data_IF_460934944800
#
_entry.id   IF_460934944800
#
_cell.length_a   1.000
_cell.length_b   1.000
_cell.length_c   1.000
_cell.angle_alpha   90.00
_cell.angle_beta   90.00
_cell.angle_gamma   90.00
#
_symmetry.space_group_name_H-M   'P 1'
#
loop_
_entity.id
_entity.type
_entity.pdbx_description
1 polymer ?
#
# COMPACT_ATOMS: atom_id res chain seq x y z
N UNK A 1 -6.08 -17.64 49.88
CA UNK A 1 -5.31 -17.91 49.01
C UNK A 1 -6.17 -17.55 47.71
N UNK A 2 -5.21 -16.03 47.86
CA UNK A 2 -6.08 -15.14 46.44
C UNK A 2 -5.41 -15.91 45.06
N UNK A 3 -6.04 -16.10 44.19
CA UNK A 3 -5.34 -16.58 43.20
C UNK A 3 -4.98 -15.17 42.29
N UNK A 4 -3.86 -14.83 41.94
CA UNK A 4 -3.35 -13.94 41.39
C UNK A 4 -3.98 -13.70 39.65
N UNK A 5 -5.21 -13.30 39.80
CA UNK A 5 -5.71 -13.01 38.53
C UNK A 5 -4.82 -11.21 38.00
N UNK A 6 -3.75 -12.58 37.27
CA UNK A 6 -3.24 -11.50 36.70
C UNK A 6 -4.07 -11.18 35.09
N UNK A 7 -4.07 -9.47 35.31
CA UNK A 7 -4.99 -8.72 34.36
C UNK A 7 -4.43 -9.66 33.25
N UNK A 8 -5.99 -10.10 32.16
CA UNK A 8 -5.57 -10.23 30.84
C UNK A 8 -4.84 -8.98 29.72
N UNK A 9 -3.63 -9.58 29.19
CA UNK A 9 -3.38 -8.38 28.75
C UNK A 9 -3.93 -8.43 27.00
N UNK A 10 -4.93 -7.59 27.17
CA UNK A 10 -5.63 -7.58 25.88
C UNK A 10 -5.27 -6.64 24.88
N UNK A 11 -5.34 -6.94 23.81
CA UNK A 11 -5.15 -6.32 22.67
C UNK A 11 -3.28 -5.88 22.04
N UNK A 12 -2.87 -7.08 22.62
CA UNK A 12 -1.29 -7.47 23.45
C UNK A 12 -0.81 -6.30 22.38
N UNK A 13 -0.73 -6.29 20.93
CA UNK A 13 -0.09 -5.62 20.06
C UNK A 13 0.17 -4.49 19.99
N UNK A 14 -0.94 -4.13 20.00
CA UNK A 14 -1.03 -2.60 20.58
C UNK A 14 -0.61 -2.13 21.81
N UNK A 15 -0.90 -2.78 22.52
CA UNK A 15 -0.37 -2.31 23.67
C UNK A 15 1.26 -2.57 24.10
N UNK A 16 1.77 -3.17 23.12
CA UNK A 16 3.41 -3.35 23.08
C UNK A 16 3.71 -1.75 22.69
N UNK A 17 3.18 -1.50 21.44
CA UNK A 17 3.25 -0.53 21.02
C UNK A 17 3.80 0.90 21.31
N UNK A 18 1.92 0.85 22.25
CA UNK A 18 1.81 1.83 22.91
C UNK A 18 3.24 2.19 24.57
N UNK A 19 3.00 0.96 24.90
CA UNK A 19 4.36 1.11 25.80
C UNK A 19 5.55 1.26 25.42
N UNK A 20 6.09 0.88 24.09
CA UNK A 20 7.17 1.18 23.37
C UNK A 20 7.50 2.65 23.26
N UNK A 21 6.54 3.39 22.11
CA UNK A 21 5.76 5.02 22.21
C UNK A 21 6.06 5.37 23.63
N UNK A 22 5.52 5.17 24.92
CA UNK A 22 5.36 5.70 25.49
C UNK A 22 6.24 6.46 26.36
N UNK A 23 7.13 5.39 26.79
CA UNK A 23 8.84 4.96 27.79
C UNK A 23 9.49 5.85 26.85
N UNK A 24 9.78 5.65 25.18
CA UNK A 24 10.65 6.61 24.71
C UNK A 24 10.23 8.45 25.01
N UNK A 25 8.53 8.49 24.61
CA UNK A 25 8.43 9.90 24.79
C UNK A 25 8.58 10.37 26.00
N UNK A 26 8.85 10.06 27.27
CA UNK A 26 8.80 9.98 28.64
C UNK A 26 10.35 10.02 29.17
N UNK A 27 11.16 9.07 28.12
CA UNK A 27 12.37 8.91 28.05
C UNK A 27 12.98 8.31 29.60
N UNK A 28 12.07 6.96 29.55
CA UNK A 28 12.10 6.24 30.99
C UNK A 28 12.13 4.55 30.53
N UNK A 29 12.77 4.08 31.72
CA UNK A 29 12.43 2.62 31.59
C UNK A 29 10.88 1.79 31.64
N UNK A 30 10.70 0.93 31.06
CA UNK A 30 9.53 0.01 30.99
C UNK A 30 8.64 -0.06 32.28
N UNK A 31 9.31 -0.28 33.56
CA UNK A 31 9.65 -0.61 34.95
C UNK A 31 8.88 0.89 35.39
N UNK A 32 9.50 1.78 35.27
CA UNK A 32 9.29 3.11 35.69
C UNK A 32 7.73 3.79 35.01
N UNK A 33 7.86 3.27 33.72
CA UNK A 33 5.95 3.62 32.75
C UNK A 33 5.01 2.70 33.78
N UNK A 34 5.01 1.41 34.33
CA UNK A 34 3.88 0.68 35.10
C UNK A 34 4.20 1.29 36.62
N UNK A 35 4.94 1.69 36.97
CA UNK A 35 4.71 2.24 38.52
C UNK A 35 5.08 3.86 38.33
N UNK A 36 4.79 4.31 37.59
CA UNK A 36 4.81 5.78 37.67
C UNK A 36 3.36 6.38 38.03
N UNK A 37 2.19 5.48 37.47
CA UNK A 37 1.09 5.90 37.62
C UNK A 37 0.49 6.87 36.59
N UNK A 38 0.90 6.47 35.37
CA UNK A 38 0.78 7.33 33.85
C UNK A 38 -0.63 6.89 33.61
N UNK A 39 -1.55 7.82 33.38
CA UNK A 39 -2.33 7.83 32.01
C UNK A 39 -2.37 8.11 31.08
N UNK A 40 -2.26 6.83 29.97
CA UNK A 40 -2.10 6.93 28.40
C UNK A 40 -3.52 7.02 27.79
N UNK A 41 -3.76 8.28 27.03
CA UNK A 41 -4.55 8.07 25.86
C UNK A 41 -4.01 7.51 24.94
N UNK A 42 -4.65 6.52 24.05
CA UNK A 42 -4.50 5.74 23.22
C UNK A 42 -4.81 6.30 21.98
N UNK A 43 -4.49 6.18 20.68
CA UNK A 43 -5.41 6.40 19.56
C UNK A 43 -6.20 5.43 18.83
N UNK A 44 -6.08 3.81 19.60
CA UNK A 44 -7.02 2.77 19.59
C UNK A 44 -8.37 2.99 19.41
N UNK A 45 -8.79 2.53 17.83
CA UNK A 45 -10.07 2.74 18.30
C UNK A 45 -10.54 1.04 18.81
N UNK A 46 -11.08 1.06 20.03
CA UNK A 46 -11.36 -0.65 20.65
C UNK A 46 -11.93 -0.88 19.72
N UNK A 47 -13.46 -0.75 19.35
CA UNK A 47 -14.46 -1.64 18.44
C UNK A 47 -13.69 -2.36 17.20
N UNK A 48 -13.19 -0.95 16.64
CA UNK A 48 -12.17 -1.65 15.66
C UNK A 48 -11.11 -2.94 16.15
N UNK A 49 -10.71 -2.50 16.55
CA UNK A 49 -9.34 -3.52 17.72
C UNK A 49 -9.63 -5.09 17.66
N UNK A 50 -11.20 -4.75 18.45
CA UNK A 50 -11.87 -6.19 19.00
C UNK A 50 -12.10 -6.80 17.15
N UNK A 51 -12.80 -6.01 16.66
CA UNK A 51 -13.38 -6.75 14.95
C UNK A 51 -12.11 -7.41 14.31
N UNK A 52 -10.74 -6.72 14.40
CA UNK A 52 -9.92 -7.15 13.63
C UNK A 52 -8.84 -8.33 14.16
N UNK A 53 -9.47 -8.39 15.51
CA UNK A 53 -8.76 -9.71 16.32
C UNK A 53 -9.98 -10.90 16.45
N UNK A 54 -10.82 -10.95 16.32
CA UNK A 54 -12.20 -11.89 15.43
C UNK A 54 -11.76 -11.76 14.07
N UNK A 55 -11.66 -11.42 13.36
CA UNK A 55 -11.14 -11.08 11.63
C UNK A 55 -10.10 -12.46 11.61
N UNK A 56 -9.18 -11.93 12.17
CA UNK A 56 -7.86 -12.87 12.20
C UNK A 56 -7.59 -14.41 13.13
N UNK A 57 -8.83 -14.24 13.76
CA UNK A 57 -9.51 -15.61 14.64
C UNK A 57 -9.78 -17.07 13.03
N UNK A 58 -10.32 -15.93 12.37
CA UNK A 58 -11.04 -17.06 11.08
C UNK A 58 -9.94 -17.73 10.27
N UNK A 59 -9.53 -18.94 10.22
CA UNK A 59 -8.48 -19.57 9.88
C UNK A 59 -8.30 -19.61 8.78
N UNK A 60 -9.74 -20.22 7.84
CA UNK A 60 -9.84 -19.42 6.29
C UNK A 60 -9.23 -18.45 5.52
N UNK A 61 -9.40 -17.09 6.66
CA UNK A 61 -8.63 -16.01 6.00
C UNK A 61 -7.03 -16.11 5.50
N UNK A 62 -6.50 -17.82 6.37
CA UNK A 62 -4.80 -17.51 6.17
C UNK A 62 -4.70 -18.57 4.82
N UNK A 63 -3.56 -18.96 3.90
CA UNK A 63 -3.45 -19.49 3.33
C UNK A 63 -2.38 -20.62 3.94
N UNK A 64 -2.95 -21.78 3.81
CA UNK A 64 -1.63 -22.82 4.13
C UNK A 64 -0.72 -23.38 3.12
N UNK A 65 0.64 -23.59 4.09
CA UNK A 65 1.58 -23.64 2.74
C UNK A 65 1.14 -25.18 1.65
N UNK A 66 1.19 -25.26 0.78
CA UNK A 66 1.11 -26.63 0.18
C UNK A 66 2.03 -27.62 0.02
N UNK A 67 2.82 -27.67 0.97
CA UNK A 67 4.03 -28.61 1.25
C UNK A 67 3.48 -29.31 3.03
N UNK A 68 3.53 -28.36 3.81
CA UNK A 68 4.01 -28.48 5.04
C UNK A 68 2.45 -28.89 5.71
N UNK A 69 1.38 -27.49 4.99
CA UNK A 69 -0.17 -27.30 5.24
C UNK A 69 0.38 -26.07 6.84
N UNK A 70 1.05 -25.95 6.74
CA UNK A 70 1.35 -24.74 8.05
C UNK A 70 0.58 -23.69 7.58
N UNK A 71 -0.32 -23.02 8.35
CA UNK A 71 -0.81 -21.64 8.25
C UNK A 71 0.11 -20.67 8.25
N UNK A 72 -0.03 -19.87 7.04
CA UNK A 72 0.52 -18.36 7.07
C UNK A 72 0.63 -17.41 7.98
N UNK A 73 1.35 -16.54 8.51
CA UNK A 73 1.73 -15.28 9.22
C UNK A 73 1.01 -14.45 8.48
N UNK A 74 0.71 -13.33 8.96
CA UNK A 74 -0.16 -11.62 8.60
C UNK A 74 0.31 -10.74 9.34
N UNK A 75 0.36 -10.02 8.89
CA UNK A 75 0.44 -8.64 9.74
C UNK A 75 -0.90 -7.25 9.33
N UNK A 76 -1.39 -6.76 9.76
CA UNK A 76 -2.64 -5.61 9.18
C UNK A 76 -2.08 -4.77 10.21
N UNK A 77 -2.21 -3.45 9.37
CA UNK A 77 -2.17 -1.63 9.97
C UNK A 77 -3.53 -1.20 9.45
N UNK A 78 -4.16 -0.93 10.77
CA UNK A 78 -5.31 0.58 10.33
C UNK A 78 -4.67 1.94 10.89
N UNK A 79 -4.55 2.83 9.78
CA UNK A 79 -3.89 4.11 10.04
C UNK A 79 -5.27 4.87 10.12
N UNK A 80 -5.37 5.88 10.33
CA UNK A 80 -6.38 7.19 10.02
C UNK A 80 -5.80 8.46 9.15
N UNK A 81 -6.05 7.88 8.09
CA UNK A 81 -5.02 8.51 6.81
C UNK A 81 -5.07 10.09 6.96
N UNK A 82 -6.05 10.54 7.42
CA UNK A 82 -5.52 12.29 8.23
C UNK A 82 -4.63 13.00 8.94
N UNK A 83 -4.49 12.02 10.09
CA UNK A 83 -3.76 12.33 11.25
C UNK A 83 -2.33 11.28 11.49
N UNK A 84 -2.67 10.04 10.69
CA UNK A 84 -1.20 8.88 11.10
C UNK A 84 -1.50 8.15 12.42
N UNK A 85 -3.15 8.45 12.74
CA UNK A 85 -2.70 7.86 14.40
C UNK A 85 -3.14 6.24 13.56
N UNK A 86 -2.15 5.30 14.87
CA UNK A 86 -2.76 3.78 14.15
C UNK A 86 -4.26 3.48 15.19
N UNK A 87 -4.92 3.18 14.56
CA UNK A 87 -6.86 2.80 15.14
C UNK A 87 -6.68 1.32 15.27
N UNK A 88 -6.40 0.65 14.67
CA UNK A 88 -5.81 -1.20 14.76
C UNK A 88 -4.99 -1.52 14.24
N UNK A 89 -4.01 -3.32 14.88
CA UNK A 89 -3.22 -3.71 14.51
C UNK A 89 -3.18 -4.95 14.65
N UNK A 90 -2.92 -5.84 14.07
CA UNK A 90 -2.35 -7.31 14.03
C UNK A 90 -0.88 -7.57 13.63
N UNK A 91 -0.32 -7.71 14.45
CA UNK A 91 1.72 -8.20 14.66
C UNK A 91 1.80 -9.98 14.27
N UNK A 92 0.37 -10.26 13.90
CA UNK A 92 0.14 -11.76 13.69
C UNK A 92 -0.85 -12.25 14.04
N UNK A 93 -1.58 -13.53 13.54
CA UNK A 93 -2.64 -13.99 13.35
C UNK A 93 -3.27 -14.25 15.24
N UNK A 94 -2.33 -14.30 16.32
CA UNK A 94 -2.66 -14.17 17.81
C UNK A 94 -1.38 -13.58 18.40
N UNK A 95 -1.95 -12.96 19.31
CA UNK A 95 -1.03 -12.70 20.19
C UNK A 95 -0.97 -13.72 21.23
N UNK A 96 0.52 -14.42 21.60
CA UNK A 96 0.86 -15.51 22.42
C UNK A 96 0.27 -15.22 24.03
N UNK A 97 -0.57 -16.15 24.43
CA UNK A 97 -0.95 -15.49 26.24
C UNK A 97 0.39 -15.83 26.55
N UNK A 98 0.17 -14.68 27.81
CA UNK A 98 1.16 -14.41 29.19
C UNK A 98 2.39 -14.04 28.73
N UNK A 99 2.76 -13.59 27.34
CA UNK A 99 3.91 -13.31 26.55
C UNK A 99 3.78 -11.28 26.85
N UNK A 100 4.78 -11.16 26.50
CA UNK A 100 4.52 -9.91 26.25
C UNK A 100 6.07 -9.32 25.43
N UNK A 101 5.87 -8.33 24.83
CA UNK A 101 7.42 -7.87 23.98
C UNK A 101 7.16 -9.20 23.08
N UNK A 102 6.41 -9.70 21.79
CA UNK A 102 6.54 -10.60 21.14
C UNK A 102 6.81 -9.90 19.50
N UNK A 103 7.44 -10.41 18.61
CA UNK A 103 7.29 -10.21 17.06
C UNK A 103 5.83 -9.69 16.59
N UNK A 104 6.66 -8.37 16.40
CA UNK A 104 5.24 -7.73 15.48
C UNK A 104 5.54 -7.45 14.16
N UNK A 105 5.06 -8.13 13.36
CA UNK A 105 5.15 -8.02 12.03
C UNK A 105 5.22 -7.17 11.41
N UNK A 106 4.52 -6.24 11.87
CA UNK A 106 4.13 -4.67 11.14
C UNK A 106 5.32 -4.01 11.63
N UNK A 107 6.63 -4.14 12.19
CA UNK A 107 7.44 -3.68 11.87
C UNK A 107 9.03 -4.47 11.32
N UNK A 108 8.05 -6.02 10.78
CA UNK A 108 9.30 -6.74 10.31
C UNK A 108 9.99 -6.07 9.04
N UNK A 109 11.27 -6.38 8.50
CA UNK A 109 11.25 -5.67 7.40
C UNK A 109 11.28 -7.08 6.38
N UNK A 110 10.27 -6.61 4.95
CA UNK A 110 9.62 -7.52 4.02
C UNK A 110 10.16 -6.99 3.03
N UNK A 111 10.90 -7.64 1.47
CA UNK A 111 10.42 -6.88 0.06
C UNK A 111 9.16 -6.60 0.29
N UNK A 112 9.16 -5.60 -0.73
CA UNK A 112 7.76 -5.32 -0.69
C UNK A 112 6.68 -5.68 -1.79
N UNK A 113 7.56 -6.40 -2.90
CA UNK A 113 7.18 -6.70 -3.93
C UNK A 113 6.54 -5.40 -4.98
N UNK A 114 5.79 -5.63 -5.86
CA UNK A 114 4.97 -4.20 -6.75
C UNK A 114 4.32 -3.29 -5.54
N UNK A 115 3.96 -3.31 -4.39
CA UNK A 115 3.71 -2.61 -3.53
C UNK A 115 4.31 -1.50 -3.55
N UNK A 116 5.77 -0.97 -4.09
CA UNK A 116 6.49 0.00 -4.13
C UNK A 116 6.33 0.66 -5.01
N UNK A 117 5.92 -0.15 -6.49
CA UNK A 117 5.77 0.89 -7.45
C UNK A 117 5.08 2.45 -7.78
N UNK A 118 3.82 2.79 -7.00
CA UNK A 118 3.41 4.32 -6.91
C UNK A 118 4.51 4.40 -6.32
N UNK A 119 5.09 4.51 -5.23
CA UNK A 119 6.21 5.33 -4.63
C UNK A 119 7.31 5.70 -5.26
N UNK A 120 8.11 5.14 -5.95
CA UNK A 120 9.15 5.00 -6.77
C UNK A 120 9.38 5.25 -7.74
N UNK A 121 8.17 5.38 -8.87
CA UNK A 121 8.14 5.60 -10.32
C UNK A 121 7.36 6.14 -10.35
N UNK A 122 5.84 6.10 -10.59
CA UNK A 122 4.34 6.40 -11.02
C UNK A 122 4.05 8.25 -10.39
N UNK A 123 4.28 7.93 -8.90
CA UNK A 123 4.06 9.07 -8.10
C UNK A 123 5.03 10.42 -8.48
N UNK A 124 6.83 10.25 -8.35
CA UNK A 124 7.45 10.99 -9.21
C UNK A 124 7.33 11.52 -10.43
N UNK A 125 7.28 10.48 -11.30
CA UNK A 125 7.19 10.58 -12.49
C UNK A 125 5.68 11.48 -12.87
N UNK A 126 4.40 11.74 -12.62
CA UNK A 126 3.39 12.71 -12.53
C UNK A 126 3.72 14.02 -11.56
N UNK A 127 4.47 13.65 -10.45
CA UNK A 127 5.28 15.32 -9.74
C UNK A 127 5.91 15.99 -10.40
N UNK A 128 7.31 15.11 -11.13
CA UNK A 128 8.45 15.66 -11.41
C UNK A 128 8.40 15.65 -13.03
N UNK A 129 7.61 15.45 -13.56
CA UNK A 129 7.76 14.43 -15.09
C UNK A 129 7.13 14.55 -16.03
N UNK A 130 5.99 15.54 -15.49
CA UNK A 130 4.56 16.01 -16.44
C UNK A 130 4.19 14.63 -16.81
N UNK A 131 3.74 13.63 -16.57
CA UNK A 131 3.46 12.22 -16.76
C UNK A 131 1.68 12.19 -16.54
N UNK A 132 0.91 11.78 -17.35
CA UNK A 132 -0.36 11.92 -17.22
C UNK A 132 -1.18 10.21 -16.93
N UNK A 133 -2.31 10.02 -17.02
CA UNK A 133 -2.75 8.88 -16.85
C UNK A 133 -2.45 8.15 -18.09
N UNK A 134 -2.43 9.07 -19.61
CA UNK A 134 -2.18 8.14 -20.58
C UNK A 134 -1.14 8.77 -21.49
N UNK A 135 -0.39 8.66 -20.70
CA UNK A 135 1.19 8.35 -20.86
C UNK A 135 1.65 7.37 -21.42
N UNK A 136 2.16 7.51 -22.44
CA UNK A 136 2.52 5.61 -23.03
C UNK A 136 3.77 5.46 -22.32
N UNK A 137 3.79 4.43 -22.41
CA UNK A 137 4.92 3.08 -22.18
C UNK A 137 5.50 2.43 -22.80
N UNK A 138 6.60 2.09 -23.15
CA UNK A 138 6.33 0.55 -24.05
C UNK A 138 6.49 -0.47 -23.12
N UNK A 139 6.05 -1.34 -23.07
CA UNK A 139 5.82 -2.56 -22.62
C UNK A 139 6.63 -3.99 -23.77
N UNK A 140 7.46 -3.51 -24.46
CA UNK A 140 8.45 -4.58 -25.49
C UNK A 140 9.43 -5.19 -24.61
N UNK A 141 9.80 -6.01 -24.73
CA UNK A 141 10.63 -6.75 -24.08
C UNK A 141 12.04 -6.28 -23.87
N UNK A 142 12.52 -6.38 -22.19
CA UNK A 142 13.35 -5.42 -21.68
C UNK A 142 14.28 -6.59 -20.96
N UNK A 143 15.56 -6.68 -21.06
CA UNK A 143 16.98 -6.84 -20.35
C UNK A 143 17.56 -6.13 -19.51
N UNK A 144 17.99 -5.95 -18.16
CA UNK A 144 18.45 -5.01 -17.39
C UNK A 144 19.96 -5.91 -16.80
N UNK A 145 20.89 -5.32 -16.73
CA UNK A 145 22.15 -5.84 -16.50
C UNK A 145 22.26 -7.65 -17.00
N UNK A 146 21.59 -8.15 -17.85
CA UNK A 146 21.78 -9.52 -18.30
C UNK A 146 20.63 -10.16 -18.04
N UNK A 147 19.95 -9.42 -17.34
CA UNK A 147 18.24 -10.52 -16.42
C UNK A 147 17.16 -9.82 -17.14
N UNK A 148 16.63 -10.79 -18.11
CA UNK A 148 14.70 -10.55 -18.54
C UNK A 148 14.13 -10.03 -17.49
N UNK A 149 13.30 -9.18 -17.74
CA UNK A 149 12.72 -8.34 -17.07
C UNK A 149 11.13 -8.57 -17.54
N UNK A 150 10.38 -9.32 -17.25
CA UNK A 150 8.76 -10.19 -17.46
C UNK A 150 7.83 -9.45 -16.30
N UNK A 151 6.48 -9.48 -17.17
CA UNK A 151 5.73 -9.36 -17.03
C UNK A 151 4.72 -10.52 -16.03
N UNK A 152 3.69 -10.26 -14.56
CA UNK A 152 3.60 -11.68 -14.15
C UNK A 152 2.84 -13.00 -15.32
N UNK A 153 2.39 -12.51 -16.25
CA UNK A 153 1.19 -13.29 -17.07
C UNK A 153 2.56 -13.76 -17.87
N UNK A 154 3.73 -12.90 -18.40
CA UNK A 154 5.03 -13.32 -18.97
C UNK A 154 4.57 -13.16 -20.35
N UNK A 155 3.45 -12.31 -20.96
CA UNK A 155 3.09 -11.27 -21.79
C UNK A 155 3.37 -10.12 -22.16
N UNK A 156 3.72 -9.57 -23.50
CA UNK A 156 4.20 -8.09 -23.66
C UNK A 156 3.30 -7.41 -24.54
N UNK A 157 3.07 -5.93 -24.49
CA UNK A 157 1.61 -5.50 -24.99
C UNK A 157 2.01 -4.13 -26.38
N UNK A 158 3.45 -4.24 -26.23
CA UNK A 158 3.91 -2.93 -26.92
C UNK A 158 3.90 -1.91 -26.23
N UNK A 159 2.99 -0.78 -26.71
CA UNK A 159 2.73 0.66 -26.10
C UNK A 159 1.19 0.43 -25.47
N UNK A 160 1.79 1.18 -23.91
CA UNK A 160 0.56 0.93 -22.99
C UNK A 160 0.48 1.84 -22.40
N UNK A 161 -1.10 2.59 -22.02
CA UNK A 161 -0.88 3.78 -20.83
C UNK A 161 -0.16 3.43 -19.55
N UNK A 162 -0.32 4.85 -19.12
CA UNK A 162 0.02 5.08 -17.31
C UNK A 162 -1.05 4.23 -16.63
N UNK A 163 -2.01 4.33 -16.81
CA UNK A 163 -3.28 3.62 -16.08
C UNK A 163 -3.35 2.21 -16.61
N UNK A 164 -3.25 1.94 -17.82
CA UNK A 164 -3.28 0.20 -17.64
C UNK A 164 -1.80 -0.21 -17.03
N UNK A 165 -0.28 0.30 -17.34
CA UNK A 165 0.80 -0.23 -16.91
C UNK A 165 0.63 -0.13 -15.14
N UNK A 166 0.10 0.63 -13.96
CA UNK A 166 -0.20 1.00 -12.73
C UNK A 166 -1.41 -0.37 -12.23
N UNK A 167 -2.28 0.01 -12.55
CA UNK A 167 -3.95 -0.56 -12.47
C UNK A 167 -3.43 -2.02 -12.47
N UNK A 168 -2.67 -2.80 -13.89
CA UNK A 168 -2.47 -4.02 -14.38
C UNK A 168 -0.79 -4.75 -13.52
N UNK A 169 0.21 -3.68 -12.81
CA UNK A 169 1.12 -3.78 -12.02
C UNK A 169 1.77 -4.08 -12.97
N UNK A 170 2.23 -4.03 -14.54
CA UNK A 170 3.08 -4.67 -15.21
C UNK A 170 4.59 -3.99 -14.67
N UNK A 171 5.36 -5.01 -15.00
CA UNK A 171 6.74 -5.00 -14.91
C UNK A 171 7.69 -4.03 -15.95
N UNK A 172 7.66 -4.48 -16.58
CA UNK A 172 8.82 -4.00 -17.85
C UNK A 172 8.18 -2.33 -17.81
N UNK A 173 6.73 -1.96 -18.00
CA UNK A 173 6.91 -0.38 -17.75
C UNK A 173 6.95 0.12 -16.80
N UNK A 174 6.90 -0.45 -15.78
CA UNK A 174 7.54 0.03 -14.14
C UNK A 174 8.96 0.21 -14.50
N UNK A 175 9.87 -0.82 -15.08
CA UNK A 175 11.13 -0.08 -14.64
C UNK A 175 11.63 0.75 -15.93
N UNK A 176 11.14 0.80 -16.69
CA UNK A 176 11.32 1.77 -17.99
C UNK A 176 10.90 3.25 -17.42
N UNK A 177 10.14 3.15 -16.51
CA UNK A 177 9.30 4.51 -15.96
C UNK A 177 10.49 4.75 -15.23
N UNK A 178 10.93 4.16 -14.28
CA UNK A 178 11.90 4.15 -13.24
C UNK A 178 13.01 4.44 -13.73
N UNK A 179 13.49 4.11 -14.48
CA UNK A 179 14.92 4.76 -15.21
C UNK A 179 14.98 5.96 -15.95
N UNK A 180 13.39 6.31 -16.66
CA UNK A 180 13.38 7.30 -16.99
C UNK A 180 13.37 8.49 -16.25
N UNK A 181 12.88 8.76 -14.97
CA UNK A 181 12.62 9.71 -14.26
C UNK A 181 13.95 9.81 -13.56
N UNK A 182 15.04 8.50 -13.76
CA UNK A 182 16.08 8.36 -13.15
C UNK A 182 15.98 7.93 -11.58
N UNK A 183 16.40 6.25 -11.01
CA UNK A 183 16.69 5.62 -10.21
C UNK A 183 16.56 6.62 -8.60
N UNK A 184 17.98 7.11 -8.42
CA UNK A 184 17.60 8.05 -7.41
C UNK A 184 16.85 9.16 -6.86
N UNK A 185 16.59 9.60 -8.13
CA UNK A 185 14.87 10.47 -8.07
C UNK A 185 13.86 9.57 -7.63
N UNK A 186 13.45 8.34 -8.04
CA UNK A 186 12.50 7.97 -7.57
C UNK A 186 12.61 7.42 -6.25
N UNK A 187 13.80 7.07 -5.79
CA UNK A 187 14.41 6.68 -4.43
C UNK A 187 14.38 7.77 -3.26
N UNK A 188 15.00 8.66 -3.80
CA UNK A 188 14.80 9.68 -2.49
C UNK A 188 13.26 10.62 -2.44
N UNK A 189 13.00 10.52 -3.61
CA UNK A 189 11.11 10.61 -3.12
C UNK A 189 10.60 9.60 -2.38
N UNK A 190 10.43 8.45 -2.44
CA UNK A 190 10.20 7.72 -1.26
C UNK A 190 10.74 7.63 0.19
N UNK A 191 11.97 8.20 0.06
CA UNK A 191 12.56 8.21 1.29
C UNK A 191 11.74 9.53 2.02
N UNK A 192 11.38 10.49 1.29
CA UNK A 192 10.70 11.59 1.44
C UNK A 192 8.73 10.94 2.20
N UNK A 193 8.75 10.31 2.07
CA UNK A 193 7.57 9.15 2.40
C UNK A 193 7.86 8.26 3.53
N UNK A 194 9.02 8.60 4.06
CA UNK A 194 9.19 7.40 5.28
C UNK A 194 10.09 6.20 5.41
N UNK A 195 9.99 6.04 3.80
CA UNK A 195 10.51 4.41 3.37
C UNK A 195 12.05 4.21 3.39
N UNK A 196 12.87 3.77 4.25
CA UNK A 196 14.37 3.65 4.22
C UNK A 196 14.90 2.98 3.84
N UNK A 197 16.09 3.64 2.92
CA UNK A 197 16.71 2.87 1.52
C UNK A 197 18.21 3.13 2.18
N UNK A 198 19.00 1.99 1.88
CA UNK A 198 20.48 2.49 1.54
C UNK A 198 20.80 2.75 0.44
N UNK A 199 22.04 3.45 0.62
CA UNK A 199 23.31 3.83 -0.48
C UNK A 199 23.06 3.23 -1.89
N UNK A 200 23.14 1.87 -1.50
CA UNK A 200 22.79 0.97 -2.81
C UNK A 200 21.38 0.25 -3.46
N UNK A 201 20.56 1.02 -2.83
CA UNK A 201 19.32 1.27 -3.69
C UNK A 201 19.14 2.06 -4.33
N UNK A 202 19.84 3.02 -4.17
CA UNK A 202 19.75 4.31 -5.20
C UNK A 202 20.50 3.98 -6.99
N UNK A 203 21.16 2.79 -6.95
CA UNK A 203 21.43 2.50 -8.23
C UNK A 203 20.91 1.00 -8.75
N UNK A 204 19.68 0.55 -7.85
CA UNK A 204 19.04 -0.60 -8.49
C UNK A 204 17.92 -0.72 -9.13
N UNK A 205 18.22 -0.73 -10.38
CA UNK A 205 16.88 -0.77 -11.24
C UNK A 205 15.66 -1.48 -11.31
N UNK A 206 16.59 -3.16 -10.24
CA UNK A 206 15.32 -3.67 -9.64
C UNK A 206 14.51 -3.56 -8.11
N UNK A 207 14.80 -2.48 -8.04
CA UNK A 207 14.05 -1.75 -7.09
C UNK A 207 12.84 -1.84 -7.07
N UNK A 208 12.28 -0.93 -8.11
CA UNK A 208 11.09 -0.72 -8.63
C UNK A 208 9.58 -1.88 -8.77
N UNK A 209 10.59 -3.70 -8.82
CA UNK A 209 9.84 -4.45 -8.43
C UNK A 209 10.16 -5.29 -6.87
N UNK A 210 10.28 -4.48 -6.32
CA UNK A 210 10.87 -4.57 -5.08
C UNK A 210 11.98 -5.35 -4.26
N UNK A 211 13.02 -5.04 -4.82
CA UNK A 211 13.93 -5.52 -5.01
C UNK A 211 15.32 -4.67 -4.39
N UNK A 212 14.79 -4.62 -2.96
CA UNK A 212 15.26 -3.44 -2.00
C UNK A 212 16.67 -4.14 -0.85
N UNK A 213 17.48 -4.06 -0.40
CA UNK A 213 18.62 -4.24 0.34
C UNK A 213 17.90 -4.82 1.55
N UNK A 214 17.45 -3.97 2.34
CA UNK A 214 16.57 -4.09 3.35
C UNK A 214 15.43 -4.84 3.18
N UNK A 215 14.39 -4.17 2.50
CA UNK A 215 13.29 -4.37 2.60
C UNK A 215 12.29 -3.44 3.32
N UNK A 216 11.37 -3.41 3.74
CA UNK A 216 10.13 -2.48 4.21
C UNK A 216 9.35 -2.65 4.99
N UNK A 217 8.76 -2.15 5.88
CA UNK A 217 7.47 -3.04 6.95
C UNK A 217 6.59 -2.11 6.54
N UNK A 218 5.03 -3.35 6.90
CA UNK A 218 3.74 -2.65 6.52
C UNK A 218 3.79 -1.29 7.34
N UNK A 219 4.41 -0.63 8.25
CA UNK A 219 4.12 0.21 9.39
C UNK A 219 4.44 1.10 8.25
N UNK A 220 5.59 1.35 7.78
CA UNK A 220 6.38 2.20 6.64
C UNK A 220 5.42 2.37 5.24
N UNK A 221 5.07 1.21 4.70
CA UNK A 221 4.11 1.32 3.74
C UNK A 221 2.59 1.48 3.82
N UNK A 222 2.17 1.52 5.19
CA UNK A 222 1.30 2.32 5.29
C UNK A 222 0.90 4.18 5.91
N UNK A 223 2.19 4.55 6.02
CA UNK A 223 2.55 6.10 6.05
C UNK A 223 2.80 6.41 5.14
N UNK A 224 3.27 5.81 3.74
CA UNK A 224 3.70 6.07 2.52
C UNK A 224 2.56 6.02 1.73
N UNK A 225 1.49 5.57 1.77
CA UNK A 225 0.13 5.00 1.21
C UNK A 225 -0.90 6.39 1.76
N UNK A 226 -0.77 6.51 2.92
CA UNK A 226 -1.51 7.33 3.45
C UNK A 226 -1.40 8.75 3.67
N UNK A 227 0.04 8.79 2.99
CA UNK A 227 0.24 10.66 1.89
C UNK A 227 -0.54 10.28 0.84
N UNK A 228 -0.64 9.43 -0.05
CA UNK A 228 -1.46 9.72 -1.08
C UNK A 228 -3.21 9.71 -0.70
N UNK A 229 -3.48 9.29 0.53
CA UNK A 229 -4.62 9.35 0.96
C UNK A 229 -4.94 10.72 1.42
N UNK A 230 -3.67 11.62 1.90
CA UNK A 230 -4.35 13.00 2.53
C UNK A 230 -3.16 13.43 1.43
N UNK A 231 -4.22 13.56 0.19
CA UNK A 231 -3.35 14.69 -0.95
C UNK A 231 -1.69 15.31 -0.65
N UNK A 232 -1.18 14.47 -0.51
CA UNK A 232 0.48 14.23 -1.03
C UNK A 232 1.34 15.24 0.55
N UNK A 233 0.20 15.31 1.28
CA UNK A 233 0.80 15.31 2.83
C UNK A 233 1.47 13.69 3.98
N UNK A 234 2.69 13.86 4.25
CA UNK A 234 3.32 12.94 5.08
C UNK A 234 3.21 13.24 6.18
N UNK A 235 2.81 12.30 7.34
CA UNK A 235 3.17 12.38 8.39
C UNK A 235 3.66 10.89 9.42
N UNK A 236 4.36 11.22 11.22
CA UNK A 236 4.67 9.90 11.43
C UNK A 236 3.05 8.99 11.83
N UNK A 237 3.20 7.89 12.37
CA UNK A 237 2.21 7.39 13.33
C UNK A 237 2.36 7.91 14.53
N UNK A 238 1.50 7.84 15.01
CA UNK A 238 1.07 7.64 16.48
C UNK A 238 0.18 6.45 17.06
N UNK A 239 0.58 5.92 18.21
CA UNK A 239 -0.48 5.39 19.09
C UNK A 239 -0.91 6.33 20.31
N UNK A 240 -0.54 7.62 20.60
CA UNK A 240 -0.44 8.38 21.75
C UNK A 240 -0.98 9.67 21.16
N UNK A 241 -2.45 9.58 21.96
CA UNK A 241 -2.86 11.09 21.60
C UNK A 241 -2.64 11.81 23.21
N UNK A 242 -2.52 11.72 24.42
CA UNK A 242 -1.56 12.49 25.37
C UNK A 242 -1.58 11.38 26.50
N UNK A 243 -0.57 11.72 27.59
CA UNK A 243 -0.16 11.15 28.72
C UNK A 243 -0.33 12.48 29.90
N UNK A 244 -0.54 11.60 30.95
CA UNK A 244 -0.60 12.48 32.25
C UNK A 244 -0.06 11.71 32.89
N UNK A 245 0.70 12.85 34.25
CA UNK A 245 1.24 11.61 35.57
C UNK A 245 0.27 11.21 36.65
N UNK A 246 0.72 10.83 37.83
CA UNK A 246 0.01 10.62 38.96
C UNK A 246 -0.81 11.74 39.45
N UNK A 247 -0.48 12.90 39.27
CA UNK A 247 -1.52 14.09 39.57
C UNK A 247 -2.29 14.57 38.33
N UNK A 248 -2.32 14.16 37.68
CA UNK A 248 -3.32 14.25 36.10
C UNK A 248 -3.03 15.26 35.22
N UNK A 249 -1.54 15.66 35.73
CA UNK A 249 -1.21 17.12 34.82
C UNK A 249 -0.35 16.24 33.44
N UNK A 250 -1.02 16.75 32.77
CA UNK A 250 -0.51 16.06 31.30
C UNK A 250 0.94 16.71 30.80
N UNK A 251 1.74 15.67 30.35
CA UNK A 251 3.42 15.69 30.37
C UNK A 251 3.50 15.30 28.90
N UNK A 252 2.70 14.40 28.30
CA UNK A 252 2.62 14.60 26.93
C UNK A 252 1.50 14.98 25.33
N UNK A 253 1.23 15.89 25.05
CA UNK A 253 0.28 15.89 24.10
C UNK A 253 0.51 15.81 22.68
N UNK A 254 0.08 15.03 21.93
CA UNK A 254 0.20 14.58 20.35
C UNK A 254 0.30 15.71 19.96
N UNK A 255 0.77 16.36 18.88
CA UNK A 255 0.67 17.25 17.38
C UNK A 255 0.56 16.88 16.55
N UNK A 256 0.23 16.71 15.58
CA UNK A 256 0.18 15.97 14.49
C UNK A 256 0.59 17.08 13.64
N UNK A 257 2.06 16.67 13.10
CA UNK A 257 2.89 17.41 11.79
C UNK A 257 2.66 16.76 10.40
N UNK A 258 2.02 17.92 9.84
CA UNK A 258 1.84 17.26 8.17
C UNK A 258 2.96 17.90 7.18
N UNK A 259 3.87 17.29 6.37
CA UNK A 259 5.02 17.44 5.16
C UNK A 259 4.32 17.63 4.29
N UNK A 260 4.26 18.55 3.62
CA UNK A 260 3.86 18.71 1.97
C UNK A 260 4.84 18.02 1.33
N UNK A 261 4.87 16.32 0.50
CA UNK A 261 5.41 15.75 -0.20
C UNK A 261 5.69 15.92 -1.24
N UNK A 262 4.35 15.83 -2.26
CA UNK A 262 3.70 16.18 -3.24
C UNK A 262 2.34 16.85 -3.60
N UNK A 263 2.06 17.32 -4.77
CA UNK A 263 0.78 18.09 -4.61
C UNK A 263 -0.07 17.35 -4.56
N UNK A 264 -1.55 17.88 -4.26
CA UNK A 264 -2.96 17.43 -3.80
C UNK A 264 -3.22 16.31 -5.29
N UNK A 265 -2.88 17.30 -6.55
CA UNK A 265 -3.13 16.97 -7.81
C UNK A 265 -2.96 15.49 -8.47
N UNK A 266 -1.37 15.36 -8.01
CA UNK A 266 -0.86 14.49 -8.14
C UNK A 266 -1.24 13.52 -7.51
N UNK A 267 -1.78 13.29 -6.04
CA UNK A 267 -2.40 12.56 -5.69
C UNK A 267 -3.76 11.97 -5.94
N UNK A 268 -4.27 13.06 -5.98
CA UNK A 268 -5.39 12.48 -7.06
C UNK A 268 -5.52 11.60 -8.36
N UNK A 269 -4.50 12.29 -9.24
CA UNK A 269 -4.32 11.33 -10.30
C UNK A 269 -4.12 9.93 -10.14
N UNK A 270 -3.31 9.78 -9.24
CA UNK A 270 -2.49 8.06 -8.66
C UNK A 270 -3.78 7.74 -7.98
N UNK A 271 -4.26 8.46 -6.93
CA UNK A 271 -5.63 7.80 -6.10
C UNK A 271 -6.74 7.32 -7.07
N UNK A 272 -6.84 7.75 -8.47
CA UNK A 272 -7.94 7.67 -9.48
C UNK A 272 -7.36 6.75 -10.17
N UNK A 273 -5.96 6.66 -10.82
CA UNK A 273 -5.32 5.02 -11.45
C UNK A 273 -5.59 3.82 -10.45
N UNK A 274 -5.34 3.89 -9.00
CA UNK A 274 -5.04 3.27 -8.18
C UNK A 274 -6.97 2.95 -8.18
N UNK A 275 -7.44 3.39 -7.97
CA UNK A 275 -9.24 2.84 -7.95
C UNK A 275 -9.35 2.24 -9.13
N UNK A 276 -8.69 2.18 -10.38
CA UNK A 276 -8.88 1.26 -11.27
C UNK A 276 -8.45 0.16 -11.04
N UNK A 277 -6.70 -0.35 -10.24
CA UNK A 277 -6.49 -1.08 -9.54
C UNK A 277 -7.33 -2.06 -8.81
N UNK A 278 -8.65 -1.58 -8.20
CA UNK A 278 -9.32 -2.33 -7.20
C UNK A 278 -10.31 -2.35 -8.02
N UNK A 279 -10.74 -1.76 -8.88
CA UNK A 279 -12.08 -2.40 -9.60
C UNK A 279 -12.01 -3.38 -10.79
N UNK A 280 -10.94 -2.74 -11.80
CA UNK A 280 -10.48 -3.92 -12.56
C UNK A 280 -9.32 -4.21 -12.93
N UNK A 281 -8.29 -3.86 -12.08
CA UNK A 281 -6.76 -4.52 -11.96
C UNK A 281 -6.97 -5.32 -10.88
N UNK A 282 -5.34 -5.45 -10.82
CA UNK A 282 -5.07 -6.60 -9.84
C UNK A 282 -5.53 -6.85 -8.60
N UNK A 283 -6.21 -5.94 -7.62
CA UNK A 283 -6.73 -5.90 -6.43
C UNK A 283 -8.41 -6.12 -6.71
N UNK A 284 -8.93 -6.20 -7.96
CA UNK A 284 -10.76 -6.38 -8.50
C UNK A 284 -11.39 -6.94 -7.22
N UNK A 285 -11.13 -7.81 -6.36
CA UNK A 285 -12.09 -8.41 -5.44
C UNK A 285 -12.40 -7.01 -4.52
N UNK A 286 -11.98 -5.71 -4.15
CA UNK A 286 -12.27 -4.98 -3.78
C UNK A 286 -13.28 -3.80 -4.73
N UNK A 287 -13.70 -4.54 -5.79
CA UNK A 287 -14.85 -3.47 -6.76
C UNK A 287 -16.16 -3.59 -5.66
N UNK A 288 -16.50 -1.90 -5.93
CA UNK A 288 -17.54 -1.38 -5.16
C UNK A 288 -16.86 -0.58 -4.41
N UNK A 289 -16.41 -0.74 -3.42
CA UNK A 289 -15.54 0.06 -2.16
C UNK A 289 -14.98 1.46 -2.50
N UNK A 290 -15.10 1.55 -3.55
CA UNK A 290 -14.47 3.33 -4.50
C UNK A 290 -12.91 3.40 -3.45
N UNK A 291 -12.34 2.00 -3.23
CA UNK A 291 -10.71 2.23 -2.69
C UNK A 291 -9.54 2.68 -3.72
N UNK A 292 -9.14 3.18 -3.49
CA UNK A 292 -7.73 3.11 -3.94
C UNK A 292 -6.83 1.77 -3.82
N UNK A 293 -6.03 1.07 -4.38
CA UNK A 293 -4.96 -0.36 -3.83
C UNK A 293 -3.85 -0.83 -4.86
N UNK A 294 -3.24 -1.06 -3.94
CA UNK A 294 -1.98 -1.76 -4.74
C UNK A 294 -2.15 -2.95 -3.95
N UNK A 295 -1.70 -3.85 -4.90
CA UNK A 295 -0.98 -5.48 -4.54
C UNK A 295 0.62 -5.24 -4.30
N UNK A 296 1.21 -6.08 -3.80
CA UNK A 296 2.14 -6.36 -3.99
C UNK A 296 2.48 -7.88 -4.06
N UNK A 297 3.39 -8.74 -4.81
CA UNK A 297 3.72 -10.39 -4.44
C UNK A 297 5.05 -10.39 -5.02
N UNK A 298 5.77 -11.56 -3.95
CA UNK A 298 7.62 -11.18 -3.98
C UNK A 298 7.56 -12.73 -4.14
N UNK A 299 8.41 -13.09 -5.07
CA UNK A 299 8.54 -14.39 -5.53
C UNK A 299 9.32 -14.86 -4.69
N UNK A 300 9.48 -16.37 -4.58
CA UNK A 300 10.51 -17.64 -4.00
C UNK A 300 12.04 -16.68 -4.45
N UNK A 301 12.95 -16.77 -3.26
CA UNK A 301 14.30 -16.22 -3.87
C UNK A 301 15.28 -17.40 -5.38
N UNK A 302 15.48 -16.97 -5.97
CA UNK A 302 16.34 -17.50 -7.08
C UNK A 302 17.39 -18.40 -6.50
N UNK A 303 17.53 -19.50 -5.39
CA UNK A 303 18.02 -20.37 -5.15
C UNK A 303 18.22 -22.02 -5.80
N UNK A 304 18.67 -22.73 -5.98
CA UNK A 304 18.69 -24.42 -6.51
C UNK A 304 17.22 -25.32 -5.69
N UNK A 305 17.48 -24.31 -4.60
CA UNK A 305 16.36 -25.45 -3.49
C UNK A 305 14.57 -25.08 -3.72
N UNK A 306 14.73 -23.75 -5.09
CA UNK A 306 13.29 -23.52 -4.79
C UNK A 306 12.86 -23.56 -6.31
N UNK A 307 14.32 -24.49 -7.39
CA UNK A 307 13.95 -23.97 -8.77
C UNK A 307 12.71 -24.70 -9.29
N UNK A 308 12.45 -25.71 -8.71
CA UNK A 308 10.68 -26.64 -8.80
C UNK A 308 9.91 -26.42 -7.84
N UNK A 309 10.03 -25.51 -7.03
CA UNK A 309 8.94 -25.27 -5.81
C UNK A 309 7.93 -23.71 -6.81
N UNK A 310 6.55 -24.67 -6.62
CA UNK A 310 6.02 -23.15 -7.37
C UNK A 310 4.80 -22.12 -6.29
N UNK A 311 5.33 -21.60 -5.91
CA UNK A 311 4.83 -20.42 -4.95
C UNK A 311 4.97 -19.04 -5.20
N UNK A 312 5.11 -18.78 -3.85
CA UNK A 312 5.47 -16.96 -3.54
C UNK A 312 5.89 -16.89 -1.93
N UNK A 313 6.58 -16.33 -1.76
CA UNK A 313 7.41 -15.47 -0.67
C UNK A 313 6.15 -14.90 0.58
N UNK A 314 5.76 -13.65 -0.30
CA UNK A 314 4.91 -12.57 0.59
C UNK A 314 4.15 -12.19 -0.37
N UNK A 315 3.21 -11.53 -0.07
CA UNK A 315 1.55 -10.93 -0.77
C UNK A 315 1.72 -9.77 0.41
N UNK A 316 1.47 -8.46 -0.48
CA UNK A 316 1.03 -7.26 0.09
C UNK A 316 -0.57 -7.02 -0.27
N UNK A 317 -1.22 -6.04 0.44
CA UNK A 317 -2.12 -4.81 0.15
C UNK A 317 -1.86 -3.44 0.65
N UNK A 318 -2.09 -2.23 -0.29
CA UNK A 318 -2.47 -1.45 0.34
C UNK A 318 -3.13 -0.73 -0.12
N UNK A 319 -4.45 -0.65 0.68
CA UNK A 319 -5.98 -0.42 0.64
C UNK A 319 -6.22 0.97 0.85
N UNK A 320 -6.75 1.78 0.66
CA UNK A 320 -7.05 3.19 1.65
C UNK A 320 -8.01 3.89 0.54
N UNK A 321 -8.62 4.79 1.61
CA UNK A 321 -9.64 6.24 1.07
C UNK A 321 -8.89 7.37 1.71
N UNK A 322 -9.87 8.36 1.83
CA UNK A 322 -8.96 9.95 2.59
C UNK A 322 -9.41 9.69 4.06
N UNK A 323 -10.46 8.39 4.67
CA UNK A 323 -10.32 8.54 6.31
C UNK A 323 -9.50 7.23 6.60
N UNK A 324 -9.13 5.85 5.98
CA UNK A 324 -8.42 5.17 6.44
C UNK A 324 -7.43 4.55 5.15
N UNK A 325 -6.54 4.16 6.11
CA UNK A 325 -5.56 3.47 5.12
C UNK A 325 -5.06 2.23 5.98
N UNK A 326 -5.26 1.19 4.87
CA UNK A 326 -5.21 -0.37 5.42
C UNK A 326 -4.08 -0.92 4.51
N UNK A 327 -2.81 -1.46 5.77
CA UNK A 327 -1.64 -2.39 5.02
C UNK A 327 -2.02 -4.08 5.43
N UNK A 328 -1.81 -4.88 4.27
CA UNK A 328 -2.08 -6.74 4.91
C UNK A 328 -0.42 -6.82 4.47
N UNK A 329 0.32 -7.74 5.03
CA UNK A 329 1.20 -8.41 4.83
C UNK A 329 0.58 -9.75 5.24
N UNK A 330 1.31 -10.77 4.32
CA UNK A 330 1.15 -12.24 4.32
C UNK A 330 2.14 -13.18 3.44
N UNK A 331 2.63 -13.99 4.85
CA UNK A 331 3.68 -14.66 4.57
C UNK A 331 4.17 -15.81 5.81
N UNK A 332 5.41 -16.21 5.41
CA UNK A 332 5.57 -16.80 6.41
C UNK A 332 7.51 -16.11 7.20
N UNK A 333 7.46 -16.36 8.40
CA UNK A 333 8.46 -15.94 9.08
C UNK A 333 9.80 -16.24 8.64
N UNK A 334 9.96 -17.42 8.18
CA UNK A 334 10.92 -18.37 7.78
C UNK A 334 10.64 -19.03 6.11
N UNK A 335 10.79 -18.31 5.32
CA UNK A 335 9.87 -19.17 3.94
C UNK A 335 11.30 -20.22 3.36
N UNK A 336 10.70 -20.99 3.43
CA UNK A 336 11.19 -22.58 2.86
C UNK A 336 10.67 -23.26 1.43
N UNK A 337 10.96 -24.30 1.15
CA UNK A 337 10.63 -25.39 0.23
C UNK A 337 9.35 -25.90 0.55
N UNK A 338 9.41 -26.16 2.12
CA UNK A 338 8.39 -26.77 3.01
C UNK A 338 7.18 -25.60 3.19
N UNK A 339 7.83 -24.02 3.58
CA UNK A 339 6.75 -23.17 3.71
C UNK A 339 6.67 -22.12 3.22
N UNK A 340 5.87 -22.20 2.54
CA UNK A 340 6.05 -21.04 1.50
C UNK A 340 4.06 -20.65 1.13
N UNK A 341 3.84 -19.66 0.45
CA UNK A 341 2.76 -19.50 0.02
C UNK A 341 2.51 -19.93 -1.22
N UNK A 342 1.13 -20.78 -1.76
CA UNK A 342 0.74 -20.65 -2.81
C UNK A 342 0.44 -20.04 -3.69
N UNK A 343 0.56 -19.74 -4.85
CA UNK A 343 1.18 -19.24 -6.38
C UNK A 343 -0.62 -19.44 -6.99
N UNK A 344 -0.53 -18.07 -7.74
CA UNK A 344 -2.27 -18.53 -8.46
C UNK A 344 -3.56 -17.96 -8.05
N UNK A 345 -4.33 -17.96 -8.51
CA UNK A 345 -5.78 -17.45 -7.93
C UNK A 345 -6.05 -18.15 -6.08
N UNK A 346 -5.23 -18.69 -5.78
CA UNK A 346 -4.94 -19.48 -4.13
C UNK A 346 -3.74 -18.59 -3.66
N UNK A 347 -3.13 -17.44 -4.00
CA UNK A 347 -2.03 -16.85 -3.33
C UNK A 347 -2.40 -15.83 -2.41
N UNK A 348 -1.89 -15.29 -1.39
CA UNK A 348 -1.46 -14.88 -0.52
C UNK A 348 -2.48 -13.48 -1.16
N UNK A 349 -2.16 -12.92 -2.46
CA UNK A 349 -3.34 -11.85 -2.83
C UNK A 349 -4.28 -12.35 -3.02
N UNK A 350 -4.89 -12.92 -3.08
CA UNK A 350 -6.65 -13.39 -2.88
C UNK A 350 -6.43 -13.06 -0.96
N UNK A 351 -5.81 -13.68 -0.90
CA UNK A 351 -6.42 -13.22 1.23
C UNK A 351 -6.24 -12.21 1.77
N UNK A 352 -5.34 -10.97 1.34
CA UNK A 352 -5.17 -10.29 1.81
C UNK A 352 -6.17 -9.00 1.30
N UNK A 353 -6.85 -9.38 -0.12
CA UNK A 353 -7.87 -8.54 -0.21
C UNK A 353 -9.10 -8.67 0.02
N UNK A 354 -9.04 -10.26 0.80
CA UNK A 354 -10.46 -11.00 1.23
C UNK A 354 -10.40 -9.49 2.80
N UNK A 355 -9.06 -9.88 3.30
CA UNK A 355 -9.15 -9.20 4.98
C UNK A 355 -9.43 -7.65 4.50
N UNK A 356 -9.13 -7.26 3.11
CA UNK A 356 -9.20 -5.41 3.76
C UNK A 356 -10.76 -5.26 3.11
N UNK A 357 -11.15 -6.50 2.66
CA UNK A 357 -12.49 -6.38 2.04
C UNK A 357 -13.80 -6.20 3.42
N UNK A 358 -13.53 -7.93 4.13
CA UNK A 358 -14.35 -8.02 5.09
C UNK A 358 -14.64 -6.56 6.42
N UNK A 359 -13.00 -5.79 6.32
CA UNK A 359 -12.85 -4.72 7.18
C UNK A 359 -13.42 -3.63 6.86
N UNK A 360 -13.08 -3.02 5.55
CA UNK A 360 -14.07 -1.75 4.84
C UNK A 360 -15.41 -2.22 4.94
N UNK A 361 -15.77 -3.12 4.55
CA UNK A 361 -17.52 -3.30 4.77
C UNK A 361 -17.65 -3.59 5.86
N UNK A 362 -17.18 -3.83 7.04
CA UNK A 362 -17.36 -3.30 8.64
C UNK A 362 -17.02 -1.85 8.96
N UNK A 363 -16.44 -1.11 8.04
CA UNK A 363 -16.06 0.19 9.02
C UNK A 363 -17.43 1.07 8.34
N UNK A 364 -17.80 0.65 6.99
CA UNK A 364 -18.41 1.18 6.63
C UNK A 364 -19.93 0.72 6.52
N UNK A 365 -20.51 -0.21 7.37
CA UNK A 365 -21.73 -0.94 7.28
C UNK A 365 -22.60 0.19 7.04
N UNK A 366 -23.71 -0.03 6.08
CA UNK A 366 -24.43 0.56 5.62
C UNK A 366 -24.38 1.98 5.97
N UNK A 367 -23.40 2.88 5.30
CA UNK A 367 -22.90 4.08 5.20
C UNK A 367 -22.28 4.44 4.52
N UNK A 368 -22.19 5.26 3.73
CA UNK A 368 -21.20 5.57 2.19
C UNK A 368 -20.04 5.92 2.18
N UNK A 369 -19.05 4.99 1.81
CA UNK A 369 -17.69 5.23 1.53
C UNK A 369 -17.57 6.62 1.13
N UNK A 370 -16.24 7.27 1.59
CA UNK A 370 -15.82 8.31 0.96
C UNK A 370 -14.69 8.57 0.03
N UNK A 371 -14.89 9.33 -0.87
CA UNK A 371 -14.51 8.98 -2.26
C UNK A 371 -13.28 10.37 -2.35
N UNK A 372 -12.35 10.12 -2.62
CA UNK A 372 -11.42 11.12 -3.07
C UNK A 372 -11.66 11.98 -3.74
N UNK A 373 -11.31 13.57 -3.08
CA UNK A 373 -11.85 15.15 -3.83
C UNK A 373 -11.25 15.51 -5.13
N UNK A 374 -11.69 15.69 -6.12
CA UNK A 374 -10.76 15.98 -6.92
C UNK A 374 -10.29 17.78 -6.63
N UNK A 375 -9.64 18.10 -6.66
CA UNK A 375 -8.67 19.53 -6.70
C UNK A 375 -8.73 20.13 -7.58
N UNK A 376 -8.75 21.68 -7.59
CA UNK A 376 -9.35 22.51 -8.54
C UNK A 376 -8.16 22.65 -9.57
N UNK A 377 -7.20 22.22 -9.27
CA UNK A 377 -5.52 22.21 -10.04
C UNK A 377 -5.90 20.95 -11.08
N UNK A 378 -7.08 19.86 -11.07
CA UNK A 378 -7.55 18.47 -11.83
C UNK A 378 -8.05 18.79 -12.69
N UNK A 379 -8.34 19.02 -13.98
CA UNK A 379 -9.26 18.76 -15.09
C UNK A 379 -9.02 17.32 -15.50
N UNK A 380 -11.20 17.42 -15.67
CA UNK A 380 -11.98 16.33 -16.40
C UNK A 380 -11.31 16.16 -17.59
N UNK A 381 -11.19 15.74 -18.86
CA UNK A 381 -11.65 15.92 -19.82
C UNK A 381 -11.79 14.28 -20.33
N UNK A 382 -12.60 14.38 -21.78
CA UNK A 382 -13.18 13.64 -22.38
C UNK A 382 -12.76 12.99 -23.48
N UNK A 383 -11.76 11.93 -23.81
CA UNK A 383 -11.19 11.44 -24.62
C UNK A 383 -11.34 10.67 -25.48
N UNK A 384 -11.30 10.23 -26.46
CA UNK A 384 -11.73 9.11 -27.76
C UNK A 384 -10.97 7.76 -27.38
N UNK A 385 -11.24 7.17 -26.94
CA UNK A 385 -10.53 5.59 -26.77
C UNK A 385 -10.52 5.07 -28.27
N UNK A 386 -10.60 4.78 -29.29
CA UNK A 386 -10.24 4.46 -29.90
C UNK A 386 -9.10 4.99 -31.16
N UNK A 387 -8.71 6.70 -30.76
CA UNK A 387 -7.45 7.36 -31.08
C UNK A 387 -6.67 6.88 -30.20
N UNK A 388 -6.43 6.78 -28.73
CA UNK A 388 -6.42 6.33 -27.80
C UNK A 388 -5.32 4.87 -27.89
N UNK A 389 -6.62 3.82 -27.92
CA UNK A 389 -6.42 2.16 -28.08
C UNK A 389 -5.69 2.06 -29.90
N UNK A 390 -5.90 2.59 -30.58
CA UNK A 390 -5.47 1.97 -31.88
C UNK A 390 -4.18 2.85 -32.84
N UNK A 391 -4.50 4.72 -32.74
CA UNK A 391 -3.71 5.25 -33.14
C UNK A 391 -2.42 5.71 -32.11
N UNK A 392 -2.93 5.22 -31.03
CA UNK A 392 -1.76 6.11 -29.60
C UNK A 392 -1.72 7.08 -29.62
N UNK A 393 -2.77 7.57 -30.04
CA UNK A 393 -3.02 9.41 -29.92
C UNK A 393 -4.01 9.59 -29.03
N UNK A 394 -2.94 10.70 -27.95
CA UNK A 394 -4.28 11.35 -27.08
C UNK A 394 -5.15 12.33 -27.72
N UNK A 395 -6.00 12.20 -28.10
CA UNK A 395 -6.92 13.18 -28.53
C UNK A 395 -8.13 13.63 -27.46
N UNK A 396 -9.00 15.08 -27.69
CA UNK A 396 -10.26 15.20 -26.98
C UNK A 396 -11.62 14.40 -28.23
N UNK A 397 -12.30 13.81 -27.37
CA UNK A 397 -13.74 13.52 -28.20
C UNK A 397 -14.01 14.18 -28.67
N UNK A 398 -14.44 14.13 -30.16
CA UNK A 398 -15.21 14.95 -31.02
C UNK A 398 -17.04 14.65 -30.99
N UNK A 399 -17.87 15.55 -31.18
CA UNK A 399 -18.87 16.00 -31.51
C UNK A 399 -19.17 14.46 -32.23
N UNK A 400 -18.69 13.48 -33.09
CA UNK A 400 -19.10 12.47 -33.94
C UNK A 400 -18.44 11.10 -32.99
N UNK A 401 -17.35 11.34 -32.14
CA UNK A 401 -17.55 10.51 -31.02
C UNK A 401 -18.37 9.63 -30.06
N UNK A 402 -18.90 8.01 -30.39
CA UNK A 402 -19.99 7.38 -29.62
C UNK A 402 -20.04 7.76 -28.33
N UNK A 403 -20.53 7.52 -27.93
CA UNK A 403 -20.12 7.79 -26.43
C UNK A 403 -19.53 6.89 -26.21
N UNK A 404 -19.82 5.11 -26.16
CA UNK A 404 -19.46 3.90 -25.94
C UNK A 404 -17.68 3.96 -26.21
N UNK A 405 -16.90 5.36 -26.80
CA UNK A 405 -15.66 5.19 -27.03
C UNK A 405 -15.45 7.05 -26.77
N UNK A 406 -16.09 7.34 -25.55
CA UNK A 406 -15.52 8.43 -24.89
C UNK A 406 -15.04 7.82 -23.12
N UNK A 407 -14.17 8.30 -23.30
CA UNK A 407 -13.56 8.00 -22.14
C UNK A 407 -12.91 9.11 -20.97
N UNK A 408 -13.44 8.87 -20.04
CA UNK A 408 -12.81 10.18 -18.94
C UNK A 408 -11.71 9.91 -17.89
N UNK A 409 -10.35 10.76 -18.07
CA UNK A 409 -9.29 11.48 -17.95
C UNK A 409 -8.95 12.66 -16.91
N UNK A 410 -7.93 12.33 -16.29
CA UNK A 410 -7.54 13.45 -15.38
C UNK A 410 -6.46 14.37 -15.34
N UNK A 411 -6.10 15.17 -15.46
CA UNK A 411 -4.82 16.14 -16.17
C UNK A 411 -4.58 17.20 -14.92
N UNK A 412 -3.72 17.26 -14.69
CA UNK A 412 -3.48 18.82 -14.13
C UNK A 412 -3.39 19.63 -15.20
N UNK A 413 -4.04 20.62 -14.12
CA UNK A 413 -4.34 22.02 -15.48
C UNK A 413 -3.41 22.55 -16.11
N UNK A 414 -3.37 22.63 -17.56
CA UNK A 414 -2.21 23.07 -18.44
C UNK A 414 -1.51 22.02 -19.10
N UNK A 415 -1.82 20.62 -18.84
CA UNK A 415 -1.55 19.39 -19.23
C UNK A 415 -2.70 19.24 -19.83
N UNK A 416 -3.54 19.30 -20.47
CA UNK A 416 -4.41 18.77 -21.40
C UNK A 416 -4.35 18.41 -22.91
N UNK A 417 -4.53 17.33 -23.15
CA UNK A 417 -4.96 17.91 -24.72
C UNK A 417 -5.68 18.49 -25.39
N UNK A 418 -4.77 19.09 -26.62
CA UNK A 418 -6.20 20.14 -27.21
C UNK A 418 -6.62 20.06 -28.94
N UNK A 419 -5.80 19.00 -29.33
CA UNK A 419 -6.14 18.31 -30.69
C UNK A 419 -7.44 17.69 -30.56
N UNK A 420 -8.68 17.36 -30.90
CA UNK A 420 -9.95 17.20 -31.52
C UNK A 420 -9.64 15.83 -31.94
N UNK A 421 -10.29 14.62 -31.88
CA UNK A 421 -10.26 13.09 -32.57
C UNK A 421 -10.87 13.36 -34.01
N UNK A 422 -9.80 13.32 -35.02
CA UNK A 422 -10.30 12.72 -36.67
C UNK A 422 -10.75 11.26 -36.89
N UNK A 423 -10.65 10.87 -35.45
CA UNK A 423 -10.89 9.16 -35.73
C UNK A 423 -12.47 8.97 -36.49
N UNK A 424 -12.96 9.69 -36.36
CA UNK A 424 -14.70 9.56 -36.84
C UNK A 424 -15.04 10.22 -37.63
N UNK A 425 -15.36 9.78 -39.21
CA UNK A 425 -15.71 10.90 -39.87
C UNK A 425 -17.40 10.73 -40.75
N UNK A 426 -18.00 11.39 -40.55
CA UNK A 426 -19.27 11.72 -41.47
C UNK A 426 -19.06 10.60 -42.96
N UNK A 427 -19.86 10.30 -43.23
CA UNK A 427 -20.01 9.11 -44.24
C UNK A 427 -20.59 9.99 -45.21
#
# INVERSE_FOLDING_TARGET
FAEDIKPAYIHGYFMDMVLEEAASLLNVGLDDLYTGGYRIYTTMDKELQEYVEQLYAQEDLFPKSPVSGETSESALVVMDTDTGELVAVMGGRSYPEGQRSVLNRIEARRLPGSVIKPLVAYTPAVEMFDYTPVTFIDDSPLTVNGIPIRNADRETRGIVTMREALSKSYNIPAVKTFQEIGISTGVSFAEKLGIPFTEDDHYRPNLVLGGMEQGTTPLEIARAFASLGDRGSYKEETTIRRIDDSHGKTVYQNRISKEQVFSEETAFIINDILQTAADTGTAYRLKGLKLAAKTGTVQLPSLPEFDEVKGINDAWLAAYNPEYTVVVWMGFDRTSKENHLPSGSSGGGKYTTLIARELYEHIYDESELPNFQKPVGVSEVKLDKKALEEQKRVLLASALTPDEYVVTEYFKRGSEPTEQSDYWVVP
#
